data_IF_917130691637
#
_entry.id   IF_917130691637
#
_cell.length_a   1.000
_cell.length_b   1.000
_cell.length_c   1.000
_cell.angle_alpha   90.00
_cell.angle_beta   90.00
_cell.angle_gamma   90.00
#
_symmetry.space_group_name_H-M   'P 1'
#
loop_
_entity.id
_entity.type
_entity.pdbx_description
1 polymer ?
#
# COMPACT_ATOMS: atom_id res chain seq x y z
N UNK A 1 4.43 3.93 -10.19
CA UNK A 1 5.07 3.41 -9.35
C UNK A 1 4.52 2.58 -8.35
N UNK A 2 3.84 2.31 -7.64
CA UNK A 2 3.19 1.46 -6.68
C UNK A 2 3.33 -0.17 -6.52
N UNK A 3 3.29 0.15 -8.22
CA UNK A 3 2.95 -1.78 -8.74
C UNK A 3 4.31 -2.27 -9.06
N UNK A 4 5.47 -1.50 -9.45
CA UNK A 4 6.74 -1.66 -9.91
C UNK A 4 7.22 -2.10 -8.62
N UNK A 5 6.98 -1.03 -7.47
CA UNK A 5 7.64 -1.58 -6.14
C UNK A 5 7.08 -2.71 -5.46
N UNK A 6 5.84 -2.96 -5.56
CA UNK A 6 5.26 -4.49 -5.14
C UNK A 6 5.76 -5.31 -6.15
N UNK A 7 6.05 -5.44 -7.78
CA UNK A 7 6.48 -6.50 -7.86
C UNK A 7 8.09 -6.61 -7.59
N UNK A 8 8.75 -5.58 -7.82
CA UNK A 8 10.23 -5.73 -6.24
C UNK A 8 10.24 -6.21 -5.25
N UNK A 9 9.16 -6.42 -4.17
CA UNK A 9 9.28 -7.00 -3.15
C UNK A 9 9.07 -8.17 -3.40
N UNK A 10 8.16 -8.64 -3.86
CA UNK A 10 7.65 -10.36 -4.42
C UNK A 10 9.04 -10.70 -4.79
N UNK A 11 10.15 -10.60 -5.03
CA UNK A 11 11.55 -11.18 -5.52
C UNK A 11 12.22 -11.84 -4.07
N UNK A 12 12.21 -10.49 -2.32
CA UNK A 12 12.83 -10.97 -1.40
C UNK A 12 11.67 -11.68 -0.82
N UNK A 13 10.24 -11.63 -1.02
CA UNK A 13 8.84 -12.17 -0.22
C UNK A 13 8.48 -12.77 -0.61
N UNK A 14 7.95 -13.88 0.12
CA UNK A 14 6.74 -14.71 -0.87
C UNK A 14 5.60 -13.82 -0.95
N UNK A 15 4.36 -14.08 -1.92
CA UNK A 15 3.62 -13.30 -2.36
C UNK A 15 2.35 -13.64 -1.88
N UNK A 16 2.32 -14.87 -1.05
CA UNK A 16 1.12 -14.73 -0.13
C UNK A 16 1.36 -13.48 1.17
N UNK A 17 2.20 -13.34 1.60
CA UNK A 17 2.59 -12.23 2.66
C UNK A 17 2.47 -10.72 2.18
N UNK A 18 1.98 -10.85 0.76
CA UNK A 18 1.96 -9.10 0.32
C UNK A 18 0.97 -9.16 0.01
N UNK A 19 0.30 -7.54 -0.21
CA UNK A 19 -1.06 -7.31 -0.58
C UNK A 19 -1.27 -6.29 -1.36
N UNK A 20 -1.53 -5.97 -2.59
CA UNK A 20 -2.03 -5.15 -3.32
C UNK A 20 -2.85 -4.45 -3.24
N UNK A 21 -2.84 -3.01 -2.81
CA UNK A 21 -4.39 -2.41 -2.74
C UNK A 21 -4.83 -1.00 -3.72
N UNK A 22 -5.25 -1.16 -4.45
CA UNK A 22 -5.24 -0.19 -5.26
C UNK A 22 -7.12 -0.18 -4.92
N UNK A 23 -7.81 1.34 -5.53
CA UNK A 23 -8.29 1.86 -5.94
C UNK A 23 -9.58 1.01 -6.75
N UNK A 24 -10.77 1.74 -6.20
CA UNK A 24 -12.23 0.67 -7.14
C UNK A 24 -12.16 1.32 -8.25
N UNK A 25 -11.68 2.88 -8.57
CA UNK A 25 -11.86 3.04 -10.23
C UNK A 25 -11.02 2.64 -10.42
N UNK A 26 -9.80 1.72 -10.31
CA UNK A 26 -8.94 1.43 -11.18
C UNK A 26 -8.97 0.32 -11.90
N UNK A 27 -8.68 0.32 -13.24
CA UNK A 27 -8.44 -0.57 -14.13
C UNK A 27 -7.60 -1.60 -14.25
N UNK A 28 -8.85 -2.80 -14.40
CA UNK A 28 -7.77 -4.13 -14.23
C UNK A 28 -6.53 -4.13 -15.38
N UNK A 29 -6.62 -3.93 -16.45
CA UNK A 29 -5.62 -3.97 -17.34
C UNK A 29 -4.34 -3.00 -16.99
N UNK A 30 -4.24 -1.67 -16.15
CA UNK A 30 -3.07 -1.24 -15.81
C UNK A 30 -2.45 -2.24 -15.08
N UNK A 31 -2.86 -2.85 -14.21
CA UNK A 31 -2.13 -3.53 -13.27
C UNK A 31 -1.31 -4.39 -14.23
N UNK A 32 -1.89 -5.40 -14.81
CA UNK A 32 -1.14 -6.12 -15.82
C UNK A 32 -0.35 -5.68 -16.62
N UNK A 33 -0.58 -4.52 -17.25
CA UNK A 33 0.17 -3.96 -18.26
C UNK A 33 1.65 -3.50 -16.92
N UNK A 34 1.64 -2.97 -15.92
CA UNK A 34 2.72 -2.50 -15.39
C UNK A 34 3.11 -3.53 -14.57
N UNK A 35 2.74 -4.66 -14.10
CA UNK A 35 3.36 -5.53 -13.07
C UNK A 35 2.53 -6.86 -13.58
N UNK A 36 2.55 -7.51 -14.80
CA UNK A 36 2.28 -8.74 -15.16
C UNK A 36 2.03 -9.52 -14.15
N UNK A 37 1.12 -10.54 -13.80
CA UNK A 37 0.62 -11.31 -12.73
C UNK A 37 0.14 -10.85 -11.30
N UNK A 38 0.81 -9.54 -11.02
CA UNK A 38 0.69 -9.28 -9.75
C UNK A 38 -0.94 -8.69 -9.29
N UNK A 39 -2.03 -8.96 -9.89
CA UNK A 39 -3.04 -8.90 -9.73
C UNK A 39 -3.30 -10.07 -8.51
N UNK A 40 -2.57 -10.96 -8.65
CA UNK A 40 -2.97 -12.50 -8.13
C UNK A 40 -3.13 -11.86 -6.21
N UNK A 41 -1.96 -10.81 -6.23
CA UNK A 41 -1.73 -10.61 -4.55
C UNK A 41 -2.28 -9.37 -4.39
N UNK A 42 -3.46 -8.55 -5.11
CA UNK A 42 -4.38 -7.23 -4.91
C UNK A 42 -5.50 -7.97 -4.04
N UNK A 43 -6.49 -6.70 -3.98
CA UNK A 43 -7.64 -6.51 -3.73
C UNK A 43 -8.60 -7.11 -4.55
N UNK A 44 -8.46 -7.53 -6.11
CA UNK A 44 -8.86 -7.47 -7.27
C UNK A 44 -10.43 -8.50 -6.88
N UNK A 45 -11.29 -8.32 -6.94
CA UNK A 45 -12.22 -8.90 -7.10
C UNK A 45 -12.98 -10.14 -8.24
N UNK A 46 -12.57 -11.26 -8.24
CA UNK A 46 -13.37 -12.13 -9.74
C UNK A 46 -14.96 -11.76 -9.88
N UNK A 47 -15.36 -11.32 -9.03
CA UNK A 47 -17.22 -11.85 -9.41
C UNK A 47 -17.72 -10.08 -9.13
N UNK A 48 -17.45 -8.97 -8.49
CA UNK A 48 -17.65 -7.73 -9.03
C UNK A 48 -16.66 -7.24 -10.53
N UNK A 49 -15.49 -7.55 -10.07
CA UNK A 49 -15.04 -7.73 -11.88
C UNK A 49 -13.89 -6.08 -11.46
N UNK A 50 -13.78 -6.06 -9.59
CA UNK A 50 -13.17 -4.48 -9.48
C UNK A 50 -12.55 -4.70 -8.14
N UNK A 51 -11.67 -3.78 -7.84
CA UNK A 51 -10.88 -3.71 -6.55
C UNK A 51 -11.74 -3.34 -5.45
N UNK A 52 -11.97 -3.65 -4.32
CA UNK A 52 -12.68 -3.91 -3.08
C UNK A 52 -11.44 -3.66 -2.17
N UNK A 53 -12.16 -2.95 -1.22
CA UNK A 53 -11.30 -2.31 -0.24
C UNK A 53 -11.32 -4.07 0.68
N UNK A 54 -10.07 -4.57 0.86
CA UNK A 54 -9.94 -5.88 1.71
C UNK A 54 -10.60 -5.24 3.00
N UNK A 55 -10.87 -6.67 4.14
CA UNK A 55 -11.41 -6.80 5.25
C UNK A 55 -9.84 -6.44 6.10
N UNK A 56 -10.25 -6.11 7.51
CA UNK A 56 -8.95 -5.58 8.65
C UNK A 56 -8.76 -7.01 8.50
N UNK A 57 -8.89 -8.10 8.66
CA UNK A 57 -8.12 -9.35 9.41
C UNK A 57 -7.15 -9.75 7.79
N UNK A 58 -7.50 -9.40 6.21
CA UNK A 58 -7.02 -9.57 5.48
C UNK A 58 -5.77 -8.90 5.31
N UNK A 59 -5.50 -7.25 5.85
CA UNK A 59 -4.94 -6.72 5.80
C UNK A 59 -3.42 -7.15 6.88
N UNK A 60 -4.40 -7.02 8.37
CA UNK A 60 -3.95 -7.08 9.10
C UNK A 60 -2.71 -9.14 9.19
N UNK A 61 -3.33 -9.86 8.16
CA UNK A 61 -2.63 -11.30 8.17
C UNK A 61 -1.16 -10.93 7.45
N UNK A 62 -1.02 -10.07 6.58
CA UNK A 62 0.22 -9.69 5.44
C UNK A 62 0.95 -8.67 6.09
N UNK A 63 1.93 -9.40 6.14
CA UNK A 63 3.56 -8.71 6.24
C UNK A 63 4.11 -7.58 5.50
N UNK A 64 3.54 -7.77 3.87
CA UNK A 64 3.78 -6.14 3.46
C UNK A 64 2.48 -6.03 2.54
N UNK A 65 1.62 -4.39 2.74
CA UNK A 65 1.07 -4.12 2.15
C UNK A 65 1.12 -2.72 1.25
N UNK A 66 0.78 -2.78 -0.33
CA UNK A 66 1.63 -1.65 -0.88
C UNK A 66 0.50 -0.75 -1.36
N UNK A 67 0.56 0.19 -1.41
CA UNK A 67 -1.33 1.12 -1.22
C UNK A 67 -0.61 2.47 -1.84
N UNK A 68 -1.49 3.17 -2.45
CA UNK A 68 -1.08 4.98 -2.92
C UNK A 68 -1.53 5.43 -1.68
N UNK A 69 -1.17 6.49 -1.36
CA UNK A 69 -1.15 7.83 -0.24
C UNK A 69 -2.45 7.38 -0.04
N UNK A 70 -3.63 8.06 -1.14
CA UNK A 70 -4.86 8.44 -0.63
C UNK A 70 -5.77 7.31 -0.30
N UNK A 71 -5.28 5.67 -0.78
CA UNK A 71 -6.03 3.96 -0.92
C UNK A 71 -5.20 4.07 1.29
N UNK A 72 -3.94 4.66 1.55
CA UNK A 72 -3.25 4.41 2.62
C UNK A 72 -4.30 4.98 4.06
N UNK A 73 -4.43 6.13 3.42
CA UNK A 73 -5.47 7.06 4.49
C UNK A 73 -6.82 5.88 4.82
N UNK A 74 -7.17 5.34 4.09
CA UNK A 74 -8.41 4.50 4.49
C UNK A 74 -7.74 2.95 4.90
N UNK A 75 -7.01 2.61 5.26
CA UNK A 75 -6.15 1.74 6.07
C UNK A 75 -6.48 1.88 7.73
N UNK A 76 -5.89 3.43 8.00
CA UNK A 76 -6.64 3.80 9.31
C UNK A 76 -8.12 3.84 9.51
N UNK A 77 -8.88 4.39 9.20
CA UNK A 77 -10.45 4.21 9.11
C UNK A 77 -10.82 2.52 9.11
N UNK A 78 -9.85 2.31 7.77
CA UNK A 78 -10.60 0.61 8.39
C UNK A 78 -10.36 -0.30 9.34
N UNK A 79 -9.55 0.36 10.47
CA UNK A 79 -9.22 -0.47 12.16
C UNK A 79 -7.66 -0.50 11.91
N UNK A 80 -6.80 -0.53 10.97
CA UNK A 80 -5.27 -1.22 11.14
C UNK A 80 -5.18 -0.61 12.23
N UNK A 81 -4.53 -0.42 13.67
CA UNK A 81 -4.03 -0.23 14.71
C UNK A 81 -2.78 0.47 14.50
N UNK A 82 -2.54 1.62 15.03
CA UNK A 82 -1.14 2.38 14.87
C UNK A 82 -0.16 1.15 15.71
N UNK A 83 1.35 1.24 14.72
CA UNK A 83 2.47 0.47 14.93
C UNK A 83 2.06 -1.02 14.85
N UNK A 84 1.04 -1.55 13.94
CA UNK A 84 0.75 -3.04 13.21
C UNK A 84 1.91 -3.12 12.19
N UNK A 85 2.63 -2.26 11.28
CA UNK A 85 3.44 -2.25 10.79
C UNK A 85 4.24 -1.51 11.12
N UNK A 86 5.10 -2.18 11.10
CA UNK A 86 7.19 -1.66 11.86
C UNK A 86 7.45 -0.82 10.94
N UNK A 87 7.10 -0.76 10.06
CA UNK A 87 7.70 0.38 8.87
C UNK A 87 6.83 0.68 7.86
N UNK A 88 6.97 2.22 7.69
CA UNK A 88 5.39 2.86 6.49
C UNK A 88 6.71 3.51 5.51
N UNK A 89 6.57 2.87 4.79
CA UNK A 89 7.76 3.70 3.91
C UNK A 89 7.25 4.30 2.45
N UNK A 90 7.39 5.87 1.95
CA UNK A 90 6.51 6.19 0.98
C UNK A 90 7.74 6.59 -0.09
N UNK A 91 7.66 5.98 -1.17
CA UNK A 91 8.59 6.18 -2.20
C UNK A 91 7.92 7.53 -3.33
N UNK A 92 8.42 8.27 -4.19
CA UNK A 92 8.45 9.27 -5.04
C UNK A 92 7.96 10.49 -3.70
N UNK A 93 8.30 10.61 -2.20
CA UNK A 93 7.84 11.44 -1.40
C UNK A 93 7.91 13.58 -1.61
N UNK A 94 9.07 13.20 -2.95
CA UNK A 94 9.35 14.75 -3.41
C UNK A 94 8.17 15.07 -4.16
N UNK A 95 7.25 14.21 -4.86
CA UNK A 95 6.27 14.59 -5.47
C UNK A 95 4.84 14.86 -4.29
N UNK A 96 4.88 14.58 -3.71
CA UNK A 96 4.05 14.39 -2.82
C UNK A 96 3.40 15.35 -2.05
N UNK A 97 2.14 15.73 -1.92
CA UNK A 97 1.81 17.46 -1.00
C UNK A 97 2.29 16.71 0.53
N UNK A 98 2.36 17.62 0.97
CA UNK A 98 2.46 16.99 2.27
C UNK A 98 1.23 17.04 2.76
N UNK A 99 0.19 17.29 2.66
CA UNK A 99 -1.33 16.76 3.85
C UNK A 99 -1.34 15.37 3.29
N UNK A 100 -1.11 14.77 2.19
CA UNK A 100 -1.62 13.49 1.45
C UNK A 100 -0.54 12.27 2.12
N UNK A 101 1.21 13.03 2.26
CA UNK A 101 1.71 11.84 2.81
C UNK A 101 1.21 12.22 4.46
N UNK A 102 0.83 12.90 5.27
CA UNK A 102 0.74 13.19 6.69
C UNK A 102 -0.64 12.15 6.88
N UNK A 103 -1.79 12.38 5.79
CA UNK A 103 -3.14 11.21 5.96
C UNK A 103 -2.67 9.89 5.60
N UNK A 104 -1.55 9.53 4.81
CA UNK A 104 -1.07 8.51 4.63
C UNK A 104 -0.47 7.42 5.94
N UNK A 105 0.44 8.64 6.64
CA UNK A 105 1.16 7.60 7.65
C UNK A 105 0.63 8.07 9.05
N UNK A 106 -0.06 9.52 9.59
CA UNK A 106 -0.15 9.93 10.46
C UNK A 106 -1.02 8.38 11.84
N UNK A 107 -1.78 7.93 11.08
CA UNK A 107 -2.92 7.09 11.68
C UNK A 107 -2.13 5.68 11.72
N UNK A 108 -1.15 5.52 10.86
CA UNK A 108 -0.53 3.97 11.07
C UNK A 108 0.57 4.10 12.00
N UNK A 109 1.35 4.86 12.20
CA UNK A 109 2.66 5.23 12.74
C UNK A 109 1.96 5.20 14.20
N UNK A 110 2.61 4.43 14.98
CA UNK A 110 3.13 4.62 16.77
C UNK A 110 3.67 5.58 17.41
N UNK A 111 3.28 6.03 18.20
CA UNK A 111 3.12 7.28 18.79
C UNK A 111 5.20 6.47 19.67
N UNK A 112 5.19 5.57 20.47
CA UNK A 112 5.74 5.66 21.05
C UNK A 112 7.50 4.82 20.20
N UNK A 113 7.36 5.14 18.93
CA UNK A 113 9.11 5.37 18.26
C UNK A 113 8.90 3.41 17.89
N UNK A 114 7.65 2.60 18.25
CA UNK A 114 8.12 1.33 17.46
C UNK A 114 8.08 1.34 15.96
N UNK A 115 7.06 1.60 15.48
CA UNK A 115 7.43 2.22 14.29
C UNK A 115 8.26 3.56 13.43
N UNK A 116 8.90 3.01 12.07
CA UNK A 116 9.45 4.13 11.57
C UNK A 116 8.94 4.81 10.47
N UNK A 117 9.17 5.53 10.14
CA UNK A 117 8.39 6.40 9.03
C UNK A 117 9.84 6.68 7.77
N UNK A 118 10.07 5.78 6.40
CA UNK A 118 11.28 5.70 5.54
C UNK A 118 10.73 6.45 4.50
N UNK A 119 11.07 7.95 4.11
CA UNK A 119 10.74 8.90 3.31
C UNK A 119 11.83 8.95 2.18
N UNK A 120 11.38 8.22 0.61
CA UNK A 120 12.22 8.40 -0.65
C UNK A 120 11.56 8.76 -1.42
N UNK A 121 12.46 9.56 -2.09
CA UNK A 121 12.35 10.78 -3.30
C UNK A 121 13.17 12.31 -3.79
N UNK A 122 12.84 12.39 -4.59
CA UNK A 122 14.17 13.79 -5.44
C UNK A 122 13.39 14.82 -5.04
N UNK A 123 13.79 15.65 -4.46
CA UNK A 123 13.10 17.31 -3.86
C UNK A 123 13.44 18.07 -5.46
N UNK A 124 14.44 17.68 -6.05
CA UNK A 124 15.13 18.49 -7.37
C UNK A 124 14.64 17.78 -8.77
N UNK A 125 13.95 16.62 -8.63
CA UNK A 125 13.49 16.10 -9.81
C UNK A 125 12.58 16.24 -10.77
#
# INVERSE_FOLDING_TARGET
>A
AADLLAQRVLGPVPGSCLLRVCAYSRPKEDIETTAPGLIKWSNFDDNEGAFLMPSLDRVLSKRVVVVTCLMAAKLYHLGVPPGHFSHVVVDEAGHAEEPLTLAATAGLLAPDGRSRLVLAGDPQQ
#
